data_IF_788381905083
#
_entry.id   IF_788381905083
#
_cell.length_a   1.000
_cell.length_b   1.000
_cell.length_c   1.000
_cell.angle_alpha   90.00
_cell.angle_beta   90.00
_cell.angle_gamma   90.00
#
_symmetry.space_group_name_H-M   'P 1'
#
loop_
_entity.id
_entity.type
_entity.pdbx_description
1 polymer ?
#
# COMPACT_ATOMS: atom_id res chain seq x y z
N UNK A 1 -28.84 -39.46 1.18
CA UNK A 1 -29.08 -40.67 0.34
C UNK A 1 -29.94 -41.81 0.54
N UNK A 2 -31.10 -41.35 -0.11
CA UNK A 2 -32.47 -41.79 0.53
C UNK A 2 -32.44 -43.14 -0.75
N UNK A 3 -32.39 -44.24 -0.30
CA UNK A 3 -32.88 -45.49 -1.13
C UNK A 3 -34.61 -45.59 -2.11
N UNK A 4 -33.41 -45.22 -2.99
CA UNK A 4 -33.81 -45.33 -4.77
C UNK A 4 -34.48 -47.15 -4.31
N UNK A 5 -35.83 -47.60 -4.52
CA UNK A 5 -36.13 -48.47 -4.48
C UNK A 5 -36.09 -49.59 -5.34
N UNK A 6 -34.91 -50.99 -5.19
CA UNK A 6 -34.79 -51.73 -5.80
C UNK A 6 -35.92 -52.38 -6.97
N UNK A 7 -36.85 -52.24 -6.32
CA UNK A 7 -38.75 -52.15 -7.46
C UNK A 7 -38.64 -51.88 -8.12
N UNK A 8 -38.06 -50.35 -8.09
CA UNK A 8 -38.07 -49.19 -9.14
C UNK A 8 -37.32 -49.70 -10.06
N UNK A 9 -36.12 -50.22 -10.15
CA UNK A 9 -34.81 -50.18 -10.89
C UNK A 9 -35.18 -51.74 -11.62
N UNK A 10 -35.58 -52.79 -11.12
CA UNK A 10 -36.04 -54.35 -11.02
C UNK A 10 -37.38 -54.37 -12.52
N UNK A 11 -38.20 -53.17 -12.25
CA UNK A 11 -39.46 -52.48 -13.77
C UNK A 11 -38.83 -52.00 -14.33
N UNK A 12 -38.00 -50.98 -14.24
CA UNK A 12 -37.17 -50.61 -15.62
C UNK A 12 -36.26 -51.67 -15.97
N UNK A 13 -35.73 -52.60 -15.61
CA UNK A 13 -34.47 -53.43 -16.49
C UNK A 13 -35.67 -54.20 -16.69
N UNK A 14 -36.51 -54.74 -16.87
CA UNK A 14 -37.63 -56.04 -17.58
C UNK A 14 -38.00 -55.23 -18.83
N UNK A 15 -38.55 -53.64 -18.28
CA UNK A 15 -39.32 -53.27 -19.46
C UNK A 15 -38.50 -52.76 -20.56
N UNK A 16 -37.41 -52.07 -20.24
CA UNK A 16 -36.82 -51.17 -21.17
C UNK A 16 -35.33 -51.47 -21.53
N UNK A 17 -35.08 -53.23 -20.70
CA UNK A 17 -33.47 -53.71 -20.67
C UNK A 17 -32.70 -52.58 -20.15
N UNK A 18 -31.25 -53.07 -20.02
CA UNK A 18 -30.15 -52.08 -19.86
C UNK A 18 -30.31 -50.64 -20.50
N UNK A 19 -30.53 -50.53 -21.38
CA UNK A 19 -30.90 -48.91 -21.50
C UNK A 19 -31.25 -47.58 -20.59
N UNK A 20 -32.41 -48.78 -19.61
CA UNK A 20 -33.27 -47.76 -19.09
C UNK A 20 -32.74 -47.33 -17.62
N UNK A 21 -31.77 -48.10 -17.44
CA UNK A 21 -30.78 -47.96 -16.10
C UNK A 21 -29.58 -46.73 -16.58
N UNK A 22 -28.90 -47.10 -17.82
CA UNK A 22 -28.21 -45.84 -18.12
C UNK A 22 -28.41 -44.44 -18.00
N UNK A 23 -30.19 -44.56 -18.99
CA UNK A 23 -30.76 -42.93 -19.01
C UNK A 23 -31.18 -42.23 -17.47
N UNK A 24 -31.40 -43.36 -16.63
CA UNK A 24 -31.63 -42.90 -15.49
C UNK A 24 -30.49 -42.31 -14.38
N UNK A 25 -29.25 -43.29 -15.11
CA UNK A 25 -28.24 -42.53 -14.13
C UNK A 25 -27.64 -41.69 -14.58
N UNK A 26 -27.42 -41.38 -15.98
CA UNK A 26 -26.98 -40.43 -16.57
C UNK A 26 -28.43 -38.76 -16.01
N UNK A 27 -29.89 -39.13 -15.97
CA UNK A 27 -30.54 -38.00 -15.67
C UNK A 27 -29.98 -37.72 -13.83
N UNK A 28 -29.92 -38.55 -13.23
CA UNK A 28 -29.04 -38.34 -12.01
C UNK A 28 -27.95 -37.63 -11.93
N UNK A 29 -26.90 -38.14 -12.38
CA UNK A 29 -25.80 -37.67 -12.79
C UNK A 29 -25.63 -35.92 -13.21
N UNK A 30 -27.05 -35.84 -13.99
CA UNK A 30 -26.74 -34.48 -14.87
C UNK A 30 -27.20 -33.55 -13.84
N UNK A 31 -28.44 -33.69 -12.84
CA UNK A 31 -28.99 -33.21 -11.90
C UNK A 31 -28.13 -32.84 -11.11
N UNK A 32 -27.00 -33.99 -9.93
CA UNK A 32 -25.59 -33.52 -9.41
C UNK A 32 -24.95 -32.66 -10.09
N UNK A 33 -24.45 -32.93 -11.15
CA UNK A 33 -23.24 -31.95 -11.85
C UNK A 33 -24.11 -30.41 -12.23
N UNK A 34 -24.97 -30.21 -12.01
CA UNK A 34 -25.67 -28.62 -12.20
C UNK A 34 -25.55 -28.26 -10.72
N UNK A 35 -25.84 -28.76 -9.74
CA UNK A 35 -25.74 -28.49 -8.08
C UNK A 35 -24.37 -28.17 -7.71
N UNK A 36 -23.23 -28.86 -8.18
CA UNK A 36 -21.98 -28.80 -8.40
C UNK A 36 -21.47 -27.51 -9.11
N UNK A 37 -21.76 -27.63 -9.91
CA UNK A 37 -21.42 -26.21 -11.23
C UNK A 37 -22.19 -24.38 -10.30
N UNK A 38 -23.23 -24.64 -9.94
CA UNK A 38 -23.79 -23.78 -9.00
C UNK A 38 -22.72 -23.24 -7.75
N UNK A 39 -23.09 -24.67 -6.89
CA UNK A 39 -21.88 -24.14 -5.86
C UNK A 39 -20.44 -23.45 -6.27
N UNK A 40 -19.70 -24.47 -7.25
CA UNK A 40 -18.39 -23.69 -7.50
C UNK A 40 -18.51 -21.95 -7.84
N UNK A 41 -19.66 -22.01 -8.62
CA UNK A 41 -19.89 -20.48 -9.17
C UNK A 41 -20.29 -19.32 -8.56
N UNK A 42 -20.96 -19.89 -7.43
CA UNK A 42 -21.26 -18.84 -5.94
C UNK A 42 -20.21 -19.23 -5.07
N UNK A 43 -18.81 -19.98 -5.01
CA UNK A 43 -17.52 -20.26 -4.19
C UNK A 43 -16.29 -19.29 -5.22
N UNK A 44 -16.65 -19.30 -6.34
CA UNK A 44 -15.45 -18.67 -6.88
C UNK A 44 -16.05 -16.85 -6.80
N UNK A 45 -17.32 -16.87 -7.12
CA UNK A 45 -17.59 -15.15 -6.50
C UNK A 45 -17.01 -14.39 -5.62
N UNK A 46 -17.29 -15.18 -4.60
CA UNK A 46 -17.32 -14.87 -3.14
C UNK A 46 -15.73 -14.91 -3.07
N UNK A 47 -14.78 -15.54 -3.37
CA UNK A 47 -13.15 -15.49 -3.43
C UNK A 47 -12.80 -14.33 -4.12
N UNK A 48 -13.63 -14.14 -5.41
CA UNK A 48 -13.36 -13.04 -5.87
C UNK A 48 -13.92 -11.41 -5.62
N UNK A 49 -14.38 -11.44 -4.67
CA UNK A 49 -15.28 -10.55 -3.65
C UNK A 49 -13.96 -10.26 -2.96
N UNK A 50 -13.95 -11.15 -2.17
CA UNK A 50 -12.72 -11.37 -1.05
C UNK A 50 -11.46 -10.70 -1.26
N UNK A 51 -11.36 -11.02 -2.58
CA UNK A 51 -9.85 -11.12 -3.17
C UNK A 51 -10.14 -9.75 -3.61
N UNK A 52 -11.28 -8.80 -4.12
CA UNK A 52 -11.33 -7.31 -4.40
C UNK A 52 -10.77 -6.31 -3.31
N UNK A 53 -11.53 -6.91 -2.38
CA UNK A 53 -11.38 -5.84 -1.00
C UNK A 53 -9.62 -6.02 -0.70
N UNK A 54 -9.60 -6.88 -0.58
CA UNK A 54 -8.24 -7.36 0.18
C UNK A 54 -7.31 -6.69 -0.93
N UNK A 55 -7.41 -6.31 -1.96
CA UNK A 55 -6.52 -5.19 -3.03
C UNK A 55 -6.92 -3.96 -2.88
N UNK A 56 -8.10 -3.73 -2.61
CA UNK A 56 -8.12 -2.29 -2.02
C UNK A 56 -7.75 -1.66 -1.10
N UNK A 57 -7.70 -2.48 0.44
CA UNK A 57 -6.95 -2.66 1.19
C UNK A 57 -5.57 -2.25 1.11
N UNK A 58 -4.87 -3.16 0.80
CA UNK A 58 -3.82 -2.82 0.07
C UNK A 58 -3.04 -1.85 -0.73
N UNK A 59 -4.16 -1.29 -1.39
CA UNK A 59 -3.79 -0.12 -2.36
C UNK A 59 -3.48 1.05 -1.18
N UNK A 60 -4.56 0.96 -0.03
CA UNK A 60 -4.98 1.93 0.53
C UNK A 60 -3.81 2.11 1.96
N UNK A 61 -2.86 1.15 2.26
CA UNK A 61 -2.08 0.89 3.09
C UNK A 61 -0.57 1.47 2.54
N UNK A 62 -0.56 0.97 1.32
CA UNK A 62 0.61 1.82 0.30
C UNK A 62 0.34 2.93 0.21
N UNK A 63 -0.89 3.83 -0.42
CA UNK A 63 -0.46 4.64 -0.23
C UNK A 63 -0.48 6.10 0.85
N UNK A 64 -0.81 5.47 1.96
CA UNK A 64 -0.77 6.32 3.30
C UNK A 64 0.55 5.55 3.66
N UNK A 65 1.57 4.27 3.29
CA UNK A 65 3.08 4.17 3.73
C UNK A 65 3.90 5.58 2.91
N UNK A 66 3.47 5.63 1.53
CA UNK A 66 3.81 6.66 0.73
C UNK A 66 3.70 7.76 1.20
N UNK A 67 2.64 8.66 1.96
CA UNK A 67 2.57 9.82 2.15
C UNK A 67 3.13 10.36 3.72
N UNK A 68 3.58 9.24 4.66
CA UNK A 68 4.43 8.95 5.62
C UNK A 68 5.87 9.30 5.22
N UNK A 69 6.31 8.89 4.16
CA UNK A 69 7.50 8.90 3.97
C UNK A 69 7.81 9.70 3.11
N UNK A 70 6.80 10.66 2.37
CA UNK A 70 6.82 12.40 2.00
C UNK A 70 6.75 13.09 2.96
N UNK A 71 6.25 12.91 3.96
CA UNK A 71 5.92 13.90 5.07
C UNK A 71 7.67 14.09 6.14
N UNK A 72 8.06 12.75 6.17
CA UNK A 72 9.64 12.46 6.68
C UNK A 72 10.32 13.40 6.01
N UNK A 73 10.20 13.02 4.57
CA UNK A 73 11.17 13.70 3.68
C UNK A 73 11.26 14.92 3.89
N UNK A 74 9.87 16.04 3.72
CA UNK A 74 9.67 17.35 4.05
C UNK A 74 10.16 17.77 4.98
N UNK A 75 9.97 16.98 6.31
CA UNK A 75 10.66 17.60 7.58
C UNK A 75 11.85 17.33 7.86
N UNK A 76 12.78 16.39 6.72
CA UNK A 76 14.34 16.32 7.07
C UNK A 76 14.52 17.03 5.90
N UNK A 77 14.00 17.46 4.89
CA UNK A 77 14.44 19.30 3.87
C UNK A 77 14.24 20.34 5.19
N UNK A 78 13.50 20.31 5.62
CA UNK A 78 13.23 21.95 6.89
C UNK A 78 13.95 21.64 7.70
N UNK A 79 14.48 20.20 8.34
CA UNK A 79 15.38 20.79 9.49
C UNK A 79 16.42 20.96 8.65
N UNK A 80 17.39 20.75 7.74
CA UNK A 80 18.58 20.58 6.52
C UNK A 80 18.78 22.05 6.36
N UNK A 81 17.51 22.81 6.15
CA UNK A 81 17.34 23.88 5.86
C UNK A 81 18.05 24.93 7.19
N UNK A 82 17.13 24.57 8.14
CA UNK A 82 17.70 25.07 9.69
C UNK A 82 19.00 24.68 9.71
N UNK A 83 19.67 23.90 9.63
CA UNK A 83 20.93 23.52 9.77
C UNK A 83 22.30 24.33 9.23
N UNK A 84 21.99 24.30 7.79
CA UNK A 84 22.16 25.16 7.47
C UNK A 84 22.58 26.63 7.71
N UNK A 85 21.49 27.44 7.83
CA UNK A 85 21.22 29.05 8.51
C UNK A 85 21.91 29.19 9.72
N UNK A 86 21.62 28.26 10.44
CA UNK A 86 21.99 28.28 11.89
C UNK A 86 23.70 28.33 11.50
N UNK A 87 24.46 27.07 10.73
CA UNK A 87 25.61 27.32 10.40
C UNK A 87 26.36 28.17 9.63
N UNK A 88 25.75 29.30 9.29
CA UNK A 88 25.56 30.54 8.39
C UNK A 88 25.86 31.48 9.62
N UNK A 89 24.90 31.75 10.39
CA UNK A 89 25.08 32.84 11.22
C UNK A 89 26.28 32.72 12.35
N UNK A 90 26.49 31.05 12.72
CA UNK A 90 27.39 30.91 13.20
C UNK A 90 28.52 31.08 12.48
N UNK A 91 28.72 31.05 11.43
CA UNK A 91 30.45 31.33 10.62
C UNK A 91 30.70 32.82 10.55
N UNK A 92 29.08 33.98 10.44
CA UNK A 92 28.88 35.23 10.51
C UNK A 92 29.50 35.96 11.68
N UNK A 93 29.16 35.04 12.65
CA UNK A 93 29.88 35.46 14.46
C UNK A 93 30.94 34.79 14.50
N UNK A 94 31.36 33.97 13.76
CA UNK A 94 33.45 33.74 14.17
C UNK A 94 33.47 34.44 13.38
N UNK A 95 33.41 34.92 12.46
CA UNK A 95 33.97 36.30 11.69
C UNK A 95 34.16 37.52 11.79
N UNK A 96 32.87 38.00 12.47
CA UNK A 96 33.09 39.27 13.16
C UNK A 96 33.46 39.36 14.59
N UNK A 97 34.08 38.15 14.92
CA UNK A 97 34.56 37.83 16.35
C UNK A 97 36.39 37.99 15.71
N UNK A 98 36.90 37.46 15.00
CA UNK A 98 37.52 36.94 13.97
C UNK A 98 38.53 38.55 13.61
N UNK A 99 37.70 39.23 13.02
CA UNK A 99 37.37 40.28 13.01
C UNK A 99 38.03 41.56 13.88
N UNK A 100 37.46 41.27 15.36
CA UNK A 100 37.34 41.81 16.10
C UNK A 100 36.77 43.39 16.18
N UNK A 101 35.33 43.19 15.77
CA UNK A 101 34.38 44.14 15.76
C UNK A 101 33.48 44.44 16.61
N UNK A 102 33.64 43.15 17.38
CA UNK A 102 32.81 43.57 18.67
C UNK A 102 33.77 44.61 19.83
N UNK A 103 34.94 44.73 20.35
CA UNK A 103 35.61 45.88 20.62
C UNK A 103 35.67 47.61 20.30
N UNK A 104 35.05 47.75 20.18
CA UNK A 104 34.86 49.48 20.27
C UNK A 104 36.27 50.27 19.94
N UNK A 105 37.06 49.60 20.69
CA UNK A 105 38.52 50.55 20.86
C UNK A 105 39.13 49.99 19.32
N UNK A 106 39.53 49.08 18.92
CA UNK A 106 40.38 49.01 17.73
C UNK A 106 38.84 49.25 16.17
N UNK A 107 37.59 49.04 16.76
CA UNK A 107 36.78 49.74 15.60
C UNK A 107 37.45 51.42 14.88
N UNK A 108 37.20 52.08 16.26
CA UNK A 108 37.61 53.15 15.83
C UNK A 108 38.86 53.56 15.10
N UNK A 109 40.03 52.68 15.69
CA UNK A 109 41.19 53.21 15.11
C UNK A 109 41.23 52.87 13.64
N UNK A 110 40.61 51.54 13.19
CA UNK A 110 40.23 50.95 11.43
C UNK A 110 40.35 52.18 11.23
N UNK A 111 38.45 52.81 11.63
CA UNK A 111 37.99 54.19 10.73
C UNK A 111 38.98 55.24 10.56
N UNK A 112 40.16 55.55 11.64
CA UNK A 112 40.42 56.91 11.95
C UNK A 112 42.05 56.91 10.64
N UNK A 113 42.39 55.19 10.17
CA UNK A 113 43.47 55.19 9.34
C UNK A 113 42.34 55.28 7.36
N UNK A 114 41.37 54.99 7.56
CA UNK A 114 40.50 55.02 6.46
C UNK A 114 40.31 56.54 5.80
N UNK A 115 40.34 57.83 7.28
CA UNK A 115 40.07 58.49 6.95
C UNK A 115 41.30 59.70 6.84
N UNK A 116 42.54 59.17 7.75
CA UNK A 116 43.88 59.62 7.73
C UNK A 116 45.32 59.51 7.27
N UNK A 117 44.37 58.95 5.97
CA UNK A 117 45.46 59.05 4.55
C UNK A 117 44.81 59.99 3.72
N UNK A 118 43.70 60.82 3.50
CA UNK A 118 43.57 61.46 2.15
C UNK A 118 43.81 62.99 2.86
N UNK A 119 45.03 62.78 3.62
CA UNK A 119 45.80 64.70 4.03
C UNK A 119 47.13 64.59 4.04
#
# INVERSE_FOLDING_TARGET
>A
METVSLAVFVQIFSALGPFGIVVLMWWLDMKNMRSLLDQHRADVSRILQQHREYMTEIRNNYQSSVSLVESYQSVARDLKDLIVMNTEAMTRLAEAVNQNQFCPMQRVEKRVEIHGVDS
#
